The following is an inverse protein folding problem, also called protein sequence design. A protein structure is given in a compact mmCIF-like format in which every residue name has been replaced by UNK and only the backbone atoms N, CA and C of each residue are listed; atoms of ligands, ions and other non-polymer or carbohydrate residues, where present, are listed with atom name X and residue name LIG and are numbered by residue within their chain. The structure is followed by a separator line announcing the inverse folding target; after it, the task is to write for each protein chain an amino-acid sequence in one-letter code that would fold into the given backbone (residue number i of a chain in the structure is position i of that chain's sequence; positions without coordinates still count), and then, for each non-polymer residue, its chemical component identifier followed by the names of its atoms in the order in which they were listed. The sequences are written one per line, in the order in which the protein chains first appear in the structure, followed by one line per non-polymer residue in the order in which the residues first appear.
data_IF_063577259046
#
_entry.id   IF_063577259046
#
_cell.length_a   1.000
_cell.length_b   1.000
_cell.length_c   1.000
_cell.angle_alpha   90.00
_cell.angle_beta   90.00
_cell.angle_gamma   90.00
#
_symmetry.space_group_name_H-M   'P 1'
#
loop_
_entity.id
_entity.type
_entity.pdbx_description
1 polymer ?
#
# COMPACT_ATOMS: atom_id res chain seq x y z
N UNK A 1 -21.33 -17.83 4.29
CA UNK A 1 -20.10 -17.07 3.74
C UNK A 1 -20.57 -15.47 4.34
N UNK A 2 -21.93 -14.81 3.88
CA UNK A 2 -22.52 -13.36 4.66
C UNK A 2 -21.43 -13.32 5.46
N UNK A 3 -21.24 -14.04 6.73
CA UNK A 3 -21.31 -13.78 8.24
C UNK A 3 -19.60 -13.60 8.18
N UNK A 4 -18.72 -14.27 7.42
CA UNK A 4 -17.01 -13.81 7.46
C UNK A 4 -17.19 -12.38 6.52
N UNK A 5 -17.39 -12.37 5.58
CA UNK A 5 -17.39 -10.88 5.00
C UNK A 5 -17.86 -9.30 5.70
N UNK A 6 -18.56 -9.69 6.50
CA UNK A 6 -19.40 -8.88 7.52
C UNK A 6 -17.75 -8.50 8.82
N UNK A 7 -17.17 -9.50 8.81
CA UNK A 7 -16.20 -9.63 9.97
C UNK A 7 -14.73 -8.74 9.37
N UNK A 8 -14.53 -9.38 8.20
CA UNK A 8 -13.41 -8.53 7.43
C UNK A 8 -13.56 -7.09 7.10
N UNK A 9 -14.66 -6.60 7.26
CA UNK A 9 -15.51 -5.16 6.80
C UNK A 9 -15.14 -4.59 8.17
N UNK A 10 -15.60 -5.06 9.24
CA UNK A 10 -15.62 -4.57 10.54
C UNK A 10 -14.43 -4.17 11.09
N UNK A 11 -13.25 -5.43 10.61
CA UNK A 11 -11.57 -5.02 10.79
C UNK A 11 -11.14 -4.08 10.20
N UNK A 12 -11.53 -4.27 8.55
CA UNK A 12 -11.06 -3.26 7.88
C UNK A 12 -11.31 -1.51 8.47
N UNK A 13 -12.38 -1.21 8.96
CA UNK A 13 -13.12 -0.20 9.34
C UNK A 13 -12.77 0.36 10.55
N UNK A 14 -11.78 -0.38 11.50
CA UNK A 14 -11.36 -0.39 13.05
C UNK A 14 -9.91 -1.27 13.01
N UNK A 15 -8.82 -0.65 12.48
CA UNK A 15 -8.14 -1.93 12.20
C UNK A 15 -7.71 -1.76 14.30
N UNK A 16 -7.41 -3.01 15.02
CA UNK A 16 -6.85 -3.20 16.47
C UNK A 16 -5.84 -2.23 17.04
N UNK A 17 -5.83 -2.17 17.97
CA UNK A 17 -4.62 -1.11 18.25
C UNK A 17 -3.22 -1.87 17.87
N UNK A 18 -3.30 -3.34 18.58
CA UNK A 18 -2.34 -3.68 18.23
C UNK A 18 -1.64 -4.29 16.65
N UNK A 19 -2.12 -4.10 15.74
CA UNK A 19 -2.11 -4.16 14.19
C UNK A 19 -1.41 -3.41 14.12
N UNK A 20 -1.35 -2.03 14.45
CA UNK A 20 -0.58 -0.90 14.29
C UNK A 20 0.87 -0.82 15.11
N UNK A 21 1.18 -1.56 15.92
CA UNK A 21 2.10 -1.58 17.38
C UNK A 21 2.91 -2.78 15.96
N UNK A 22 2.43 -4.02 15.48
CA UNK A 22 2.86 -4.72 15.15
C UNK A 22 3.79 -4.19 13.47
N UNK A 23 3.12 -3.21 12.68
CA UNK A 23 3.58 -2.82 11.37
C UNK A 23 4.80 -2.01 11.71
N UNK A 24 4.76 -1.10 12.60
CA UNK A 24 6.19 -0.41 13.29
C UNK A 24 7.49 -1.60 13.10
N UNK A 25 7.35 -2.49 14.12
CA UNK A 25 8.58 -3.57 14.28
C UNK A 25 9.13 -4.42 12.88
N UNK A 26 7.71 -4.81 11.67
CA UNK A 26 7.78 -5.42 10.55
C UNK A 26 8.30 -4.24 9.62
N UNK A 27 8.13 -2.94 9.52
CA UNK A 27 8.40 -1.99 9.04
C UNK A 27 10.00 -1.67 9.71
N UNK A 28 10.55 -1.87 10.15
CA UNK A 28 12.02 -1.48 10.59
C UNK A 28 13.13 -2.90 10.49
N UNK A 29 12.17 -3.92 10.00
CA UNK A 29 13.14 -5.24 10.00
C UNK A 29 13.09 -5.37 8.22
N UNK A 30 11.97 -4.76 7.48
CA UNK A 30 11.84 -5.03 6.26
C UNK A 30 12.87 -4.00 5.56
N UNK A 31 13.24 -2.36 6.39
CA UNK A 31 14.34 -1.48 5.83
C UNK A 31 15.94 -1.82 6.64
N UNK A 32 16.15 -2.82 7.23
CA UNK A 32 16.95 -3.17 8.04
C UNK A 32 17.74 -4.19 6.86
N UNK A 33 17.00 -5.02 6.62
CA UNK A 33 16.61 -6.29 5.59
C UNK A 33 17.12 -5.69 4.15
N UNK A 34 16.10 -4.86 3.60
CA UNK A 34 16.71 -4.33 2.09
C UNK A 34 18.30 -3.91 2.33
N UNK A 35 18.47 -2.66 3.22
CA UNK A 35 19.36 -1.91 3.18
C UNK A 35 20.85 -2.77 3.30
N UNK A 36 20.96 -4.23 3.94
CA UNK A 36 21.50 -5.39 3.63
C UNK A 36 21.96 -5.87 2.84
N UNK A 37 20.87 -6.42 1.85
CA UNK A 37 21.03 -7.31 1.09
C UNK A 37 21.03 -6.06 -0.37
N UNK A 38 20.40 -4.98 -0.09
CA UNK A 38 20.44 -4.20 -2.02
C UNK A 38 21.24 -2.81 -1.70
N UNK A 39 21.88 -2.62 -0.19
CA UNK A 39 22.54 -1.34 -0.23
C UNK A 39 22.00 -0.12 0.96
N UNK A 40 22.56 0.57 1.17
CA UNK A 40 21.43 1.83 2.09
C UNK A 40 20.66 2.64 1.43
N UNK A 41 20.63 3.21 0.45
CA UNK A 41 20.02 3.90 -1.04
C UNK A 41 19.00 2.96 -0.96
N UNK A 42 18.26 1.61 -0.75
CA UNK A 42 16.89 0.98 -1.01
C UNK A 42 16.40 0.76 0.42
N UNK A 43 17.62 0.84 1.42
CA UNK A 43 16.99 0.78 2.49
C UNK A 43 16.43 2.04 3.01
N UNK A 44 16.89 3.43 2.86
CA UNK A 44 16.01 4.91 2.48
C UNK A 44 15.18 4.46 1.71
N UNK A 45 14.68 4.48 0.52
CA UNK A 45 13.78 3.99 0.24
C UNK A 45 12.15 3.09 0.62
N UNK A 46 12.55 2.02 0.81
CA UNK A 46 11.90 1.69 2.15
C UNK A 46 11.29 1.87 3.60
N UNK A 47 12.32 3.22 3.93
CA UNK A 47 11.97 3.60 5.26
C UNK A 47 10.99 4.92 4.88
N UNK A 48 11.31 5.53 3.79
CA UNK A 48 10.40 6.27 3.05
C UNK A 48 8.30 6.16 2.86
N UNK A 49 8.74 4.34 2.21
CA UNK A 49 7.50 4.21 1.92
C UNK A 49 7.04 3.44 3.13
N UNK A 50 7.65 2.49 3.43
CA UNK A 50 6.97 2.09 4.71
C UNK A 50 6.47 3.25 5.85
N UNK A 51 7.21 4.52 6.21
CA UNK A 51 7.10 5.18 6.99
C UNK A 51 5.91 6.00 6.63
N UNK A 52 5.67 6.24 5.51
CA UNK A 52 4.02 6.74 5.31
C UNK A 52 3.14 5.75 5.08
N UNK A 53 3.16 4.71 5.45
CA UNK A 53 1.71 3.76 5.61
C UNK A 53 1.57 3.50 6.75
N UNK A 54 3.18 3.64 7.77
CA UNK A 54 2.95 3.48 9.29
C UNK A 54 2.37 4.55 9.83
N UNK A 55 2.61 5.95 8.86
CA UNK A 55 2.17 7.10 9.45
C UNK A 55 0.59 7.60 8.68
N UNK A 56 0.47 6.67 7.85
CA UNK A 56 -1.06 6.75 7.32
C UNK A 56 -2.19 6.00 8.46
N UNK A 57 -1.20 5.13 8.72
CA UNK A 57 -2.28 4.31 9.97
C UNK A 57 -2.35 4.68 10.74
N UNK A 58 -1.80 5.33 11.44
CA UNK A 58 -1.06 5.95 12.69
C UNK A 58 -1.97 7.52 12.92
N UNK A 59 -2.60 8.16 11.57
CA UNK A 59 -3.29 9.34 11.43
C UNK A 59 -4.96 8.70 11.29
N UNK A 60 -5.06 7.67 11.01
CA UNK A 60 -6.34 7.04 10.51
C UNK A 60 -7.04 6.66 11.85
N UNK A 61 -7.20 7.18 12.53
CA UNK A 61 -7.79 6.93 14.06
C UNK A 61 -9.03 7.13 14.06
N UNK A 62 -9.38 7.86 12.96
CA UNK A 62 -10.93 8.71 13.11
C UNK A 62 -11.69 8.46 11.48
N UNK A 63 -10.90 7.74 10.78
CA UNK A 63 -11.27 6.69 9.25
C UNK A 63 -11.18 7.92 8.16
N UNK A 64 -9.74 9.24 8.36
CA UNK A 64 -9.82 9.99 7.55
C UNK A 64 -8.81 9.48 6.41
N UNK A 65 -8.42 8.50 6.81
CA UNK A 65 -7.64 8.14 5.48
C UNK A 65 -8.30 7.15 4.51
N UNK A 66 -9.67 6.55 5.34
CA UNK A 66 -10.27 5.72 4.42
C UNK A 66 -11.80 6.93 3.91
N UNK A 67 -11.71 7.56 4.04
CA UNK A 67 -12.28 8.75 3.15
C UNK A 67 -11.81 9.44 2.38
N UNK A 68 -10.43 9.90 2.42
CA UNK A 68 -9.21 10.13 1.58
C UNK A 68 -9.15 9.15 0.27
N UNK A 69 -8.99 8.06 0.26
CA UNK A 69 -9.03 6.75 -0.45
C UNK A 69 -9.96 6.57 -1.13
N UNK A 70 -11.02 7.11 -0.51
CA UNK A 70 -11.92 6.87 -1.52
C UNK A 70 -12.59 8.06 -2.61
N UNK A 71 -11.76 9.34 -1.90
CA UNK A 71 -11.83 10.45 -2.84
C UNK A 71 -10.78 10.45 -3.83
N UNK A 72 -9.89 9.74 -3.54
CA UNK A 72 -8.28 9.68 -4.52
C UNK A 72 -8.20 8.09 -4.87
N UNK A 73 -9.20 7.52 -5.38
CA UNK A 73 -8.79 5.97 -5.71
C UNK A 73 -7.66 5.87 -6.65
N UNK A 74 -7.08 6.86 -7.75
CA UNK A 74 -5.85 6.60 -8.99
C UNK A 74 -4.71 7.20 -7.52
N UNK A 75 -4.71 7.72 -6.35
CA UNK A 75 -3.63 8.16 -5.58
C UNK A 75 -3.23 6.35 -4.52
N UNK A 76 -4.12 5.86 -4.41
CA UNK A 76 -4.09 4.84 -3.99
C UNK A 76 -3.80 3.49 -4.35
N UNK A 77 -3.83 3.96 -5.76
CA UNK A 77 -3.24 2.60 -6.79
C UNK A 77 -1.73 3.00 -7.43
N UNK A 78 -1.63 4.31 -7.04
CA UNK A 78 -0.05 5.03 -7.35
C UNK A 78 0.78 4.12 -6.06
N UNK A 79 0.13 4.45 -4.97
CA UNK A 79 0.75 3.78 -4.16
C UNK A 79 1.59 1.85 -4.28
N UNK A 80 0.78 1.57 -4.43
CA UNK A 80 1.21 -0.23 -5.57
C UNK A 80 2.21 -0.31 -6.25
N UNK A 81 2.88 0.78 -6.67
CA UNK A 81 4.04 0.63 -7.68
C UNK A 81 5.29 0.84 -6.73
N UNK A 82 4.92 1.42 -5.61
CA UNK A 82 6.82 1.52 -4.47
C UNK A 82 6.64 0.00 -4.24
N UNK A 83 5.83 0.13 -3.28
CA UNK A 83 5.42 -1.54 -2.71
C UNK A 83 5.50 -2.50 -3.43
N UNK A 84 5.40 -2.86 -4.88
CA UNK A 84 5.75 -3.93 -5.60
C UNK A 84 7.25 -3.71 -6.75
N UNK A 85 7.73 -2.34 -6.19
CA UNK A 85 9.37 -2.34 -6.51
C UNK A 85 10.17 -2.65 -5.14
N UNK A 86 9.42 -2.31 -4.24
CA UNK A 86 10.44 -2.99 -3.08
C UNK A 86 10.46 -4.56 -2.89
N UNK A 87 8.96 -5.15 -2.94
CA UNK A 87 8.84 -6.56 -2.93
C UNK A 87 9.75 -7.04 -4.13
N UNK A 88 9.46 -6.75 -5.17
CA UNK A 88 10.21 -7.29 -6.02
C UNK A 88 12.05 -7.06 -5.75
N UNK A 89 12.12 -5.67 -5.53
CA UNK A 89 13.75 -5.80 -4.76
C UNK A 89 13.75 -6.89 -3.49
N UNK A 90 13.30 -7.02 -3.09
CA UNK A 90 13.38 -8.15 -1.86
C UNK A 90 13.57 -9.72 -2.47
N UNK A 91 12.68 -10.23 -2.91
CA UNK A 91 12.57 -11.36 -3.77
C UNK A 91 13.70 -11.77 -4.47
N UNK A 92 13.73 -10.92 -5.48
CA UNK A 92 14.47 -11.17 -6.83
C UNK A 92 15.69 -10.64 -6.49
N UNK A 93 17.08 -11.12 -7.02
CA UNK A 93 18.38 -10.71 -7.20
C UNK A 93 18.73 -9.50 -8.61
N UNK A 94 17.34 -9.24 -9.49
CA UNK A 94 17.29 -8.88 -10.69
C UNK A 94 17.79 -7.26 -10.51
N UNK A 95 18.54 -6.68 -11.69
CA UNK A 95 18.91 -5.08 -11.81
C UNK A 95 17.68 -4.27 -11.33
N UNK A 96 18.15 -3.35 -10.65
CA UNK A 96 17.35 -2.47 -9.67
C UNK A 96 16.22 -1.67 -10.83
N UNK A 97 16.68 -1.39 -12.50
CA UNK A 97 16.37 -1.06 -13.36
C UNK A 97 14.92 -1.79 -13.50
N UNK A 98 15.55 -3.34 -13.76
CA UNK A 98 13.90 -4.43 -14.17
C UNK A 98 12.71 -4.42 -12.58
N UNK A 99 13.54 -3.98 -11.36
CA UNK A 99 12.63 -3.81 -10.17
C UNK A 99 11.88 -2.39 -10.29
N UNK A 100 12.38 -1.56 -11.04
CA UNK A 100 11.64 -0.35 -11.12
C UNK A 100 10.73 -0.48 -12.60
N UNK A 101 11.00 -1.14 -13.30
CA UNK A 101 9.75 -1.09 -14.24
C UNK A 101 8.94 -1.87 -13.87
N UNK A 102 9.62 -2.89 -13.38
CA UNK A 102 7.90 -3.43 -12.33
C UNK A 102 7.07 -2.99 -11.83
N UNK A 103 7.99 -2.28 -11.12
CA UNK A 103 7.16 -1.68 -10.04
C UNK A 103 6.47 -0.14 -10.97
N UNK A 104 7.01 0.57 -11.80
CA UNK A 104 6.13 1.13 -12.61
C UNK A 104 4.84 0.83 -13.34
N UNK A 105 5.02 -0.17 -13.51
CA UNK A 105 3.99 -1.17 -14.26
C UNK A 105 2.45 -1.44 -13.55
N UNK A 106 3.04 -1.78 -12.20
CA UNK A 106 2.04 -2.13 -10.94
C UNK A 106 1.77 -0.82 -10.67
N UNK A 107 2.39 0.79 -10.75
CA UNK A 107 1.73 2.09 -10.45
C UNK A 107 0.98 2.55 -11.49
N UNK A 108 0.87 1.85 -12.97
CA UNK A 108 -0.14 2.01 -14.18
C UNK A 108 -1.16 1.37 -13.91
N UNK A 109 -1.00 0.30 -13.19
CA UNK A 109 -2.28 -0.91 -13.41
C UNK A 109 -2.86 -0.60 -11.88
N UNK A 110 -2.33 -0.18 -11.10
CA UNK A 110 -2.98 0.24 -9.48
C UNK A 110 -3.69 1.63 -10.29
N UNK A 111 -3.42 2.36 -10.62
CA UNK A 111 -4.20 4.05 -10.99
C UNK A 111 -5.07 3.07 -12.16
N UNK A 112 -4.61 2.50 -13.46
CA UNK A 112 -5.55 2.69 -14.20
C UNK A 112 -7.31 1.73 -13.60
N UNK A 113 -6.84 0.94 -12.66
CA UNK A 113 -7.97 0.35 -11.25
C UNK A 113 -9.15 1.51 -10.75
N UNK A 114 -8.33 2.24 -10.03
CA UNK A 114 -8.53 3.57 -9.84
C UNK A 114 -8.94 4.52 -10.23
N UNK A 115 -8.84 4.67 -11.63
CA UNK A 115 -9.77 5.52 -12.62
C UNK A 115 -10.65 4.37 -12.94
N UNK A 116 -10.86 3.26 -13.41
CA UNK A 116 -11.85 2.23 -13.29
C UNK A 116 -13.39 2.28 -12.54
N UNK A 117 -12.73 2.34 -10.87
CA UNK A 117 -13.54 2.04 -9.88
C UNK A 117 -14.09 3.74 -9.81
N UNK A 118 -13.41 4.82 -9.37
CA UNK A 118 -14.01 6.38 -9.93
C UNK A 118 -15.15 6.42 -10.88
N UNK A 119 -15.42 5.51 -12.26
CA UNK A 119 -16.17 5.98 -13.18
C UNK A 119 -17.31 5.48 -12.85
N UNK A 120 -17.18 4.12 -11.86
CA UNK A 120 -17.96 3.24 -11.64
C UNK A 120 -18.95 3.90 -10.65
N UNK A 121 -18.63 4.35 -9.80
CA UNK A 121 -19.15 5.23 -8.53
C UNK A 121 -19.63 6.47 -8.86
N UNK A 122 -19.45 6.80 -10.19
CA UNK A 122 -19.74 7.99 -11.42
C UNK A 122 -21.48 7.51 -11.64
N UNK A 123 -21.83 6.55 -12.12
CA UNK A 123 -22.32 6.14 -12.69
C UNK A 123 -24.03 6.27 -11.43
N UNK A 124 -25.04 6.65 -11.79
CA UNK A 124 -26.02 6.51 -11.11
C UNK A 124 -26.49 4.93 -11.46
N UNK A 125 -27.01 4.00 -9.81
CA UNK A 125 -27.76 2.30 -9.97
C UNK A 125 -28.85 2.40 -10.47
N UNK A 126 -29.26 3.16 -11.80
CA UNK A 126 -30.19 2.69 -12.60
C UNK A 126 -30.16 2.76 -13.89
N UNK A 127 -29.91 1.63 -14.69
CA UNK A 127 -30.65 1.20 -15.84
C UNK A 127 -30.34 -0.31 -15.74
#
# INVERSE_FOLDING_TARGET
MAGLLTRFTDFAASPPVWSRLLILPIGVLVVVELGSKRGWPMGVVAAIVYGIIALAMWFDANGAFGEWSRRHPVAEGLFLGPLAFLLLAYVTSWSLWTCLLGGAAAALIGAGFGVRRARSDGKPIDA
#
